data_IF_304242274773
#
_entry.id   IF_304242274773
#
_cell.length_a   1.000
_cell.length_b   1.000
_cell.length_c   1.000
_cell.angle_alpha   90.00
_cell.angle_beta   90.00
_cell.angle_gamma   90.00
#
_symmetry.space_group_name_H-M   'P 1'
#
loop_
_entity.id
_entity.type
_entity.pdbx_description
1 polymer ?
#
# COMPACT_ATOMS: atom_id res chain seq x y z
N UNK A 1 -0.44 21.31 10.67
CA UNK A 1 -0.02 21.20 8.84
C UNK A 1 -1.21 20.21 8.46
N UNK A 2 -1.09 21.31 6.97
CA UNK A 2 -1.67 20.21 6.24
C UNK A 2 -0.90 18.40 5.75
N UNK A 3 -1.88 17.58 6.00
CA UNK A 3 -0.98 16.38 5.72
C UNK A 3 -0.70 15.73 4.21
N UNK A 4 0.66 15.44 4.14
CA UNK A 4 1.28 15.23 3.04
C UNK A 4 0.23 14.74 1.68
N UNK A 5 0.08 15.30 0.44
CA UNK A 5 -0.11 14.65 -0.08
C UNK A 5 0.37 13.77 -1.01
N UNK A 6 0.06 12.13 -1.20
CA UNK A 6 1.23 11.23 -2.37
C UNK A 6 -0.06 10.14 -2.47
N UNK A 7 -0.24 9.69 -3.63
CA UNK A 7 -1.54 8.87 -4.13
C UNK A 7 -0.07 7.99 -4.73
N UNK A 8 -0.79 6.46 -3.77
CA UNK A 8 0.20 4.84 -4.63
C UNK A 8 -0.88 4.35 -4.70
N UNK A 9 -0.90 3.25 -6.33
CA UNK A 9 -1.24 2.24 -6.66
C UNK A 9 -0.44 0.91 -6.63
N UNK A 10 -1.11 -0.67 -6.28
CA UNK A 10 -0.54 -1.38 -6.56
C UNK A 10 0.17 -1.61 -7.96
N UNK A 11 1.39 -2.44 -8.13
CA UNK A 11 2.12 -2.92 -9.34
C UNK A 11 1.43 -4.13 -9.77
N UNK A 12 1.46 -4.21 -11.22
CA UNK A 12 1.15 -5.22 -12.47
C UNK A 12 -0.28 -5.46 -12.09
N UNK A 13 -1.03 -6.12 -13.30
CA UNK A 13 -2.14 -7.02 -12.67
C UNK A 13 -2.54 -7.76 -11.83
N UNK A 14 -3.97 -7.29 -11.18
CA UNK A 14 -4.31 -7.92 -9.93
C UNK A 14 -5.77 -8.55 -10.43
N UNK A 15 -6.12 -9.59 -9.83
CA UNK A 15 -7.32 -10.22 -9.80
C UNK A 15 -8.01 -9.45 -9.07
N UNK A 16 -9.49 -9.12 -9.22
CA UNK A 16 -10.65 -8.19 -8.90
C UNK A 16 -11.43 -9.05 -8.01
N UNK A 17 -11.45 -9.42 -6.84
CA UNK A 17 -12.54 -10.07 -6.38
C UNK A 17 -13.64 -9.50 -5.70
N UNK A 18 -15.08 -10.02 -5.98
CA UNK A 18 -16.01 -9.84 -5.48
C UNK A 18 -16.37 -9.54 -4.59
N UNK A 19 -15.32 -10.39 -3.41
CA UNK A 19 -15.11 -9.67 -1.86
C UNK A 19 -13.97 -9.28 -1.92
N UNK A 20 -13.31 -7.95 -1.75
CA UNK A 20 -11.89 -7.26 -1.37
C UNK A 20 -11.44 -8.01 0.22
N UNK A 21 -12.48 -8.11 1.10
CA UNK A 21 -12.22 -8.37 2.52
C UNK A 21 -11.64 -9.56 2.43
N UNK A 22 -11.72 -10.65 1.47
CA UNK A 22 -11.31 -12.14 1.61
C UNK A 22 -9.94 -12.37 0.83
N UNK A 23 -9.49 -11.14 0.44
CA UNK A 23 -8.15 -10.84 -0.53
C UNK A 23 -7.19 -10.98 0.62
N UNK A 24 -6.16 -12.03 0.43
CA UNK A 24 -5.40 -12.33 0.82
C UNK A 24 -4.04 -11.89 0.50
N UNK A 25 -3.04 -11.08 1.47
CA UNK A 25 -1.79 -10.64 1.32
C UNK A 25 -1.09 -12.05 0.68
N UNK A 26 -0.59 -11.84 -0.53
CA UNK A 26 0.92 -12.87 -0.86
C UNK A 26 1.52 -13.14 0.22
N UNK A 27 1.95 -14.49 0.23
CA UNK A 27 2.94 -14.64 1.41
C UNK A 27 4.31 -14.44 0.88
N UNK A 28 4.91 -14.20 -0.36
CA UNK A 28 6.16 -13.18 -0.87
C UNK A 28 6.22 -12.14 0.05
N UNK A 29 5.29 -11.82 0.62
CA UNK A 29 5.24 -10.28 1.03
C UNK A 29 4.92 -10.37 2.00
N UNK A 30 4.20 -11.60 2.91
CA UNK A 30 4.06 -11.11 4.40
C UNK A 30 5.42 -12.27 5.01
N UNK A 31 6.06 -12.94 4.03
CA UNK A 31 7.09 -13.31 4.72
C UNK A 31 8.83 -12.41 4.47
N UNK A 32 8.70 -11.67 3.21
CA UNK A 32 9.97 -10.89 3.34
C UNK A 32 10.77 -10.43 4.34
N UNK A 33 11.31 -10.35 5.10
CA UNK A 33 12.09 -10.14 6.21
C UNK A 33 12.75 -8.31 5.50
N UNK A 34 12.28 -8.09 4.58
CA UNK A 34 12.88 -6.51 4.15
C UNK A 34 11.63 -5.17 4.04
N UNK A 35 10.44 -5.85 4.58
CA UNK A 35 9.60 -5.34 4.75
C UNK A 35 9.28 -4.99 6.24
N UNK A 36 8.84 -3.63 6.58
CA UNK A 36 8.21 -3.65 8.47
C UNK A 36 6.72 -4.33 8.27
N UNK A 37 6.48 -4.40 9.41
CA UNK A 37 5.08 -4.42 9.85
C UNK A 37 3.93 -3.57 9.44
N UNK A 38 4.46 -2.50 9.41
CA UNK A 38 3.51 -0.86 8.47
C UNK A 38 3.30 -1.16 6.98
N UNK A 39 4.63 -1.58 6.51
CA UNK A 39 4.82 -1.63 5.02
C UNK A 39 3.90 -2.78 4.46
N UNK A 40 3.89 -3.81 4.98
CA UNK A 40 2.70 -5.33 4.95
C UNK A 40 1.13 -4.76 5.17
N UNK A 41 1.21 -4.07 6.24
CA UNK A 41 -0.43 -3.63 6.89
C UNK A 41 -0.65 -2.54 5.77
N UNK A 42 0.23 -1.58 5.13
CA UNK A 42 -0.41 -0.32 4.04
C UNK A 42 -0.31 -1.17 3.21
N UNK A 43 0.50 -2.13 2.45
CA UNK A 43 0.35 -2.79 0.89
C UNK A 43 -1.53 -3.96 1.13
N UNK A 44 -1.63 -4.49 2.65
CA UNK A 44 -2.63 -4.89 2.36
C UNK A 44 -4.10 -3.88 2.03
N UNK A 45 -4.16 -2.62 2.28
CA UNK A 45 -5.14 -1.53 2.15
C UNK A 45 -4.81 -1.40 0.50
N UNK A 46 -3.52 -1.29 -0.10
CA UNK A 46 -3.46 -1.07 -1.35
C UNK A 46 -4.10 -2.50 -2.20
N UNK A 47 -4.33 -3.50 -1.63
CA UNK A 47 -4.41 -4.73 -2.25
C UNK A 47 -6.51 -4.65 -2.09
N UNK A 48 -6.53 -4.46 -1.41
CA UNK A 48 -8.39 -3.82 -0.39
C UNK A 48 -9.21 -2.96 -2.27
N UNK A 49 -7.74 -1.92 -1.86
CA UNK A 49 -8.26 -1.24 -3.15
C UNK A 49 -8.44 -1.33 -4.71
N UNK A 50 -7.91 -2.74 -4.87
CA UNK A 50 -8.23 -3.55 -6.14
C UNK A 50 -7.79 -2.84 -7.22
N UNK A 51 -6.16 -2.14 -7.46
CA UNK A 51 -5.72 -1.22 -8.08
C UNK A 51 -6.46 0.17 -8.07
N UNK A 52 -7.39 0.98 -7.18
CA UNK A 52 -7.64 2.10 -7.58
C UNK A 52 -6.24 2.53 -6.92
N UNK A 53 -5.77 4.17 -6.98
CA UNK A 53 -4.94 4.62 -6.57
C UNK A 53 -5.62 5.34 -5.24
N UNK A 54 -5.04 5.21 -3.99
CA UNK A 54 -5.77 6.10 -3.02
C UNK A 54 -4.33 7.06 -2.06
N UNK A 55 -4.83 7.61 -1.34
CA UNK A 55 -4.07 8.56 -0.30
C UNK A 55 -3.53 7.66 1.58
N UNK A 56 -2.19 7.40 1.66
CA UNK A 56 -2.32 6.34 1.99
C UNK A 56 -2.20 7.15 3.69
N UNK A 57 -1.70 8.65 3.58
CA UNK A 57 -2.18 9.51 4.73
C UNK A 57 -3.43 9.72 5.25
N UNK A 58 -4.74 9.50 4.23
CA UNK A 58 -5.43 9.93 4.95
C UNK A 58 -6.62 8.14 5.13
N UNK A 59 -6.15 7.30 5.05
CA UNK A 59 -6.46 5.70 4.48
C UNK A 59 -6.12 5.32 6.17
N UNK A 60 -4.48 5.06 6.30
CA UNK A 60 -3.82 4.79 7.27
C UNK A 60 -3.47 4.92 8.67
N UNK A 61 -3.95 4.36 9.61
CA UNK A 61 -3.83 4.32 10.89
C UNK A 61 -2.48 4.59 11.63
N UNK A 62 -1.75 5.50 10.97
CA UNK A 62 -0.29 5.56 11.47
C UNK A 62 0.16 6.94 11.62
N UNK A 63 1.30 7.09 12.18
CA UNK A 63 1.66 8.56 11.90
C UNK A 63 3.14 8.51 10.25
N UNK A 64 2.37 9.70 10.30
CA UNK A 64 2.86 10.49 8.99
C UNK A 64 5.22 9.76 8.76
N UNK A 65 5.34 9.94 9.67
CA UNK A 65 6.84 9.59 9.74
C UNK A 65 6.62 8.06 9.16
N UNK A 66 6.01 7.18 9.72
CA UNK A 66 5.73 5.55 9.21
C UNK A 66 5.15 5.40 8.13
N UNK A 67 4.17 6.33 7.84
CA UNK A 67 3.50 6.37 6.95
C UNK A 67 4.69 6.48 5.56
N UNK A 68 5.39 7.32 5.57
CA UNK A 68 6.34 7.49 4.58
C UNK A 68 7.50 6.90 4.13
N UNK A 69 7.89 5.86 5.78
CA UNK A 69 8.66 5.02 5.09
C UNK A 69 8.38 3.17 4.87
N UNK A 70 6.64 3.24 5.05
CA UNK A 70 6.08 1.94 4.78
C UNK A 70 6.01 2.19 3.20
N UNK A 71 5.69 3.59 2.59
CA UNK A 71 5.98 3.89 0.96
C UNK A 71 6.80 3.52 0.87
N UNK A 72 8.16 4.38 1.31
CA UNK A 72 9.52 4.08 0.47
C UNK A 72 9.49 2.63 0.13
N UNK A 73 9.48 1.49 1.45
CA UNK A 73 10.07 0.52 1.89
C UNK A 73 8.96 -0.17 0.21
N UNK A 74 7.96 -0.07 0.21
CA UNK A 74 7.04 -1.14 -0.73
C UNK A 74 6.90 -0.38 -2.45
N UNK A 75 7.76 1.42 -2.16
CA UNK A 75 8.21 1.23 -3.78
C UNK A 75 9.52 0.56 -4.04
N UNK A 76 10.26 0.78 -2.57
CA UNK A 76 11.77 0.43 -3.27
C UNK A 76 11.52 -1.66 -3.57
N UNK A 77 10.57 -1.99 -3.14
CA UNK A 77 10.20 -3.41 -3.45
C UNK A 77 9.64 -3.70 -4.63
N UNK A 78 9.10 -2.35 -5.56
CA UNK A 78 8.62 -2.50 -6.55
C UNK A 78 7.05 -3.33 -6.16
N UNK A 79 6.79 -3.16 -5.12
CA UNK A 79 5.22 -3.25 -4.97
C UNK A 79 3.94 -2.65 -5.32
N UNK A 80 4.28 -1.49 -5.26
CA UNK A 80 3.51 -0.15 -5.42
C UNK A 80 4.22 0.77 -6.19
N UNK A 81 3.65 1.94 -7.02
CA UNK A 81 4.17 3.18 -7.47
C UNK A 81 3.51 4.25 -7.31
N UNK A 82 4.09 5.42 -6.89
CA UNK A 82 3.11 6.68 -6.97
C UNK A 82 2.50 7.13 -7.94
N UNK A 83 1.97 7.59 -8.23
CA UNK A 83 0.98 7.89 -8.87
C UNK A 83 0.13 9.57 -8.86
N UNK A 84 -0.23 10.30 -9.95
CA UNK A 84 -0.56 11.63 -9.81
C UNK A 84 -2.23 11.29 -9.16
N UNK A 85 -2.49 12.59 -8.92
CA UNK A 85 -3.99 12.57 -8.38
C UNK A 85 -4.75 12.15 -8.98
N UNK A 86 -5.53 11.24 -8.68
CA UNK A 86 -6.75 10.69 -9.84
C UNK A 86 -8.14 11.52 -10.09
#
# INVERSE_FOLDING_TARGET
MPEPEEWIAANGPRLVSDDPDDTAIPDTVLDDPGLSLAAKGLYALVILRQGQPFNPYEDAFEDVGTIRAAVEELVSAGLVSRVPKA
#
